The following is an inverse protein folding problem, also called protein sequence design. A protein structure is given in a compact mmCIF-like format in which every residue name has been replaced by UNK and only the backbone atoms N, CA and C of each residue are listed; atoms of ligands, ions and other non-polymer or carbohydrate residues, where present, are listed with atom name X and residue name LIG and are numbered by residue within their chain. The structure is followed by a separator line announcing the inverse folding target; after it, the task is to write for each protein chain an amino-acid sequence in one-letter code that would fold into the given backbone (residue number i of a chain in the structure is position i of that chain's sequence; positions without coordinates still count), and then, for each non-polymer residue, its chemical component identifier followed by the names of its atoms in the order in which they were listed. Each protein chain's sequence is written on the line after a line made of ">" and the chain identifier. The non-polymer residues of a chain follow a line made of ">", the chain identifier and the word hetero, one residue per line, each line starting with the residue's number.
data_IF_623531069772
#
_entry.id   IF_623531069772
#
_cell.length_a   1.000
_cell.length_b   1.000
_cell.length_c   1.000
_cell.angle_alpha   90.00
_cell.angle_beta   90.00
_cell.angle_gamma   90.00
#
_symmetry.space_group_name_H-M   'P 1'
#
loop_
_entity.id
_entity.type
_entity.pdbx_description
1 polymer ?
#
# COMPACT_ATOMS: atom_id res chain seq x y z
N UNK A 1 -2.92 7.99 23.24
CA UNK A 1 -2.18 6.96 23.42
C UNK A 1 -1.94 6.32 22.25
N UNK A 2 -0.52 6.28 21.53
CA UNK A 2 -0.15 5.27 20.50
C UNK A 2 -0.50 3.65 20.86
N UNK A 3 -1.21 2.64 20.53
CA UNK A 3 -1.30 1.63 20.99
C UNK A 3 -0.14 1.12 20.29
N UNK A 4 0.57 0.45 21.22
CA UNK A 4 1.87 -0.44 20.52
C UNK A 4 1.24 -1.81 20.49
N UNK A 5 1.19 -1.31 18.97
CA UNK A 5 1.18 -2.35 17.76
C UNK A 5 2.59 -3.36 17.70
N UNK A 6 1.93 -4.76 18.67
CA UNK A 6 3.45 -5.25 18.72
C UNK A 6 2.98 -6.40 17.40
N UNK A 7 3.71 -5.98 16.07
CA UNK A 7 3.36 -6.34 14.56
C UNK A 7 5.21 -7.56 14.63
N UNK A 8 4.63 -8.53 14.51
CA UNK A 8 5.97 -9.35 14.36
C UNK A 8 6.75 -9.18 12.68
N UNK A 9 7.68 -8.52 12.86
CA UNK A 9 8.70 -8.13 11.97
C UNK A 9 8.85 -9.24 10.17
N UNK A 10 8.80 -10.26 10.50
CA UNK A 10 8.97 -10.84 9.37
C UNK A 10 7.58 -10.98 8.77
N UNK A 11 6.05 -10.93 9.80
CA UNK A 11 4.77 -10.99 9.39
C UNK A 11 4.36 -9.39 8.24
N UNK A 12 4.95 -8.19 8.83
CA UNK A 12 4.97 -7.10 8.68
C UNK A 12 5.73 -7.29 6.75
N UNK A 13 6.99 -7.43 7.05
CA UNK A 13 7.59 -7.65 5.65
C UNK A 13 6.99 -8.37 4.72
N UNK A 14 6.20 -9.73 4.97
CA UNK A 14 5.05 -10.16 4.25
C UNK A 14 4.40 -9.67 3.90
N UNK A 15 3.23 -8.72 4.55
CA UNK A 15 2.11 -8.10 4.40
C UNK A 15 2.82 -6.90 3.24
N UNK A 16 3.83 -6.02 3.61
CA UNK A 16 4.35 -5.17 2.79
C UNK A 16 4.64 -5.91 1.40
N UNK A 17 5.13 -7.37 1.27
CA UNK A 17 5.66 -7.88 -0.25
C UNK A 17 4.65 -7.99 -0.19
N UNK A 18 3.21 -8.28 0.04
CA UNK A 18 2.00 -8.57 -0.73
C UNK A 18 1.28 -7.14 -1.57
N UNK A 19 1.67 -5.89 -0.91
CA UNK A 19 1.61 -4.67 -2.35
C UNK A 19 1.97 -4.49 -3.28
N UNK A 20 0.75 -4.84 -4.68
CA UNK A 20 1.50 -4.63 -5.89
C UNK A 20 1.09 -3.21 -6.41
N UNK A 21 1.58 -2.67 -7.10
CA UNK A 21 1.10 -1.68 -8.41
C UNK A 21 0.90 -2.74 -9.16
N UNK A 22 -0.26 -2.14 -10.10
CA UNK A 22 -1.26 -2.84 -11.32
C UNK A 22 -1.84 -1.78 -11.91
N UNK A 23 -0.89 -1.69 -13.68
CA UNK A 23 -1.05 -0.89 -14.30
C UNK A 23 -2.93 -1.63 -15.02
N UNK A 24 -3.63 -0.67 -14.77
CA UNK A 24 -4.95 -0.77 -15.52
C UNK A 24 -5.28 0.49 -16.41
N UNK A 25 -6.18 0.23 -18.19
CA UNK A 25 -5.94 0.81 -19.03
C UNK A 25 -7.70 0.57 -19.50
N UNK A 26 -8.48 1.56 -19.13
CA UNK A 26 -9.76 2.07 -19.11
C UNK A 26 -10.07 3.42 -20.48
N UNK A 27 -10.85 2.94 -21.54
CA UNK A 27 -11.15 4.22 -22.28
C UNK A 27 -9.97 4.87 -22.36
N UNK A 28 -9.03 4.23 -23.27
CA UNK A 28 -7.62 4.74 -23.56
C UNK A 28 -6.99 5.73 -22.54
N UNK A 29 -7.24 5.00 -21.48
CA UNK A 29 -6.37 5.99 -20.30
C UNK A 29 -5.69 5.01 -19.14
N UNK A 30 -4.83 5.48 -18.77
CA UNK A 30 -4.03 4.21 -17.95
C UNK A 30 -4.18 4.36 -16.67
N UNK A 31 -4.12 4.06 -15.96
CA UNK A 31 -3.75 4.27 -14.25
C UNK A 31 -3.05 2.94 -13.74
N UNK A 32 -2.56 3.82 -12.59
CA UNK A 32 -1.61 3.08 -11.84
C UNK A 32 -2.14 3.00 -10.40
N UNK A 33 -2.94 1.78 -10.56
CA UNK A 33 -3.50 1.13 -9.10
C UNK A 33 -3.14 0.09 -8.34
N UNK A 34 -3.01 0.58 -7.12
CA UNK A 34 -2.26 -0.58 -5.88
C UNK A 34 -3.51 -1.46 -5.69
N UNK A 35 -2.97 -2.34 -5.11
CA UNK A 35 -3.83 -3.85 -3.94
C UNK A 35 -4.00 -3.12 -2.79
N UNK A 36 -5.17 -3.68 -2.09
CA UNK A 36 -5.82 -3.88 -0.96
C UNK A 36 -4.47 -3.46 -0.06
N UNK A 37 -4.39 -3.02 1.06
CA UNK A 37 -3.06 -2.90 2.12
C UNK A 37 -3.78 -4.12 2.54
N UNK A 38 -2.84 -5.38 2.97
CA UNK A 38 -3.31 -6.21 3.61
C UNK A 38 -2.53 -6.62 4.90
N UNK A 39 -3.17 -7.05 5.85
CA UNK A 39 -3.09 -7.21 7.48
C UNK A 39 -2.54 -5.92 8.59
N UNK A 40 -1.39 -5.72 8.39
CA UNK A 40 -0.52 -4.38 9.05
C UNK A 40 0.31 -3.65 8.55
N UNK A 41 0.06 -3.93 6.84
CA UNK A 41 0.83 -2.89 5.98
C UNK A 41 0.47 -1.15 6.61
N UNK A 42 -0.64 -1.22 6.86
CA UNK A 42 -1.22 0.32 7.10
C UNK A 42 -0.17 0.66 8.41
N UNK A 43 0.08 -0.26 9.33
CA UNK A 43 0.76 0.15 10.22
C UNK A 43 2.38 0.63 10.30
N UNK A 44 2.98 -0.44 9.36
CA UNK A 44 4.17 0.35 8.83
C UNK A 44 4.12 2.06 8.27
N UNK A 45 3.23 2.07 7.80
CA UNK A 45 3.30 3.24 7.00
C UNK A 45 2.48 4.49 8.00
N UNK A 46 2.00 3.94 9.08
CA UNK A 46 1.64 5.16 10.28
C UNK A 46 2.39 5.22 10.94
N UNK A 47 3.55 4.22 11.64
CA UNK A 47 5.01 4.57 12.16
C UNK A 47 5.88 5.27 11.71
N UNK A 48 6.16 4.79 10.51
CA UNK A 48 7.02 5.83 9.76
C UNK A 48 6.36 7.24 9.53
N UNK A 49 5.35 7.58 9.60
CA UNK A 49 5.19 8.82 9.45
C UNK A 49 4.41 9.23 7.58
N UNK A 50 4.75 7.75 6.62
CA UNK A 50 4.40 8.24 5.30
C UNK A 50 2.99 7.94 5.32
N UNK A 51 2.21 8.90 3.98
CA UNK A 51 1.46 8.34 3.46
C UNK A 51 1.14 7.22 2.94
N UNK A 52 0.53 6.45 2.64
CA UNK A 52 0.15 5.31 1.71
C UNK A 52 0.01 5.49 0.21
N UNK A 53 0.55 4.86 -0.72
CA UNK A 53 0.29 5.38 -2.08
C UNK A 53 -1.20 5.74 -2.15
N UNK A 54 -1.40 6.44 -3.26
CA UNK A 54 -2.54 6.40 -3.52
C UNK A 54 -3.63 4.58 -4.07
N UNK A 55 -4.71 4.71 -3.86
CA UNK A 55 -5.42 3.66 -4.65
C UNK A 55 -5.25 3.38 -5.74
N UNK A 56 -5.50 4.60 -6.92
CA UNK A 56 -5.00 4.79 -8.42
C UNK A 56 -5.14 6.38 -8.57
N UNK A 57 -3.73 6.56 -9.28
CA UNK A 57 -3.41 7.18 -9.90
C UNK A 57 -2.89 7.31 -11.35
N UNK A 58 -3.75 8.13 -12.26
CA UNK A 58 -3.18 8.41 -13.47
C UNK A 58 -2.22 8.29 -14.17
N UNK A 59 -1.76 7.47 -14.74
CA UNK A 59 -0.63 6.96 -15.50
C UNK A 59 -0.18 8.60 -16.78
N UNK A 60 -0.36 9.61 -16.63
CA UNK A 60 0.20 10.58 -17.53
C UNK A 60 1.89 9.71 -17.92
N UNK A 61 1.78 8.86 -19.08
CA UNK A 61 2.63 8.99 -20.15
C UNK A 61 2.47 9.75 -21.14
#
# INVERSE_FOLDING_TARGET
>A
KLAKSQVEYTQLIRDLQQLRAVELTLDDQTYLCRTELPGNAYEAFRVLGIRPPQHVTPTNR
#
